data_IF_258236015008
#
_entry.id   IF_258236015008
#
_cell.length_a   1.000
_cell.length_b   1.000
_cell.length_c   1.000
_cell.angle_alpha   90.00
_cell.angle_beta   90.00
_cell.angle_gamma   90.00
#
_symmetry.space_group_name_H-M   'P 1'
#
loop_
_entity.id
_entity.type
_entity.pdbx_description
1 polymer ?
#
# COMPACT_ATOMS: atom_id res chain seq x y z
N UNK A 1 -8.11 -7.22 3.92
CA UNK A 1 -7.91 -7.84 2.75
C UNK A 1 -8.73 -6.94 2.12
N UNK A 2 -7.95 -6.35 1.28
CA UNK A 2 -8.63 -5.59 -0.09
C UNK A 2 -9.80 -6.73 -1.37
N UNK A 3 -10.65 -6.58 -1.80
CA UNK A 3 -11.33 -7.56 -2.45
C UNK A 3 -10.50 -7.80 -3.77
N UNK A 4 -10.65 -9.13 -3.51
CA UNK A 4 -10.09 -10.17 -4.47
C UNK A 4 -10.25 -9.91 -5.58
N UNK A 5 -8.94 -10.03 -6.41
CA UNK A 5 -9.61 -10.60 -7.85
C UNK A 5 -9.46 -9.42 -9.39
N UNK A 6 -7.90 -8.72 -9.52
CA UNK A 6 -7.61 -8.35 -10.95
C UNK A 6 -8.48 -6.66 -11.42
N UNK A 7 -9.10 -6.44 -10.69
CA UNK A 7 -9.64 -4.91 -11.46
C UNK A 7 -8.90 -3.80 -12.13
N UNK A 8 -7.86 -3.87 -11.72
CA UNK A 8 -6.54 -2.75 -12.37
C UNK A 8 -6.16 -3.91 -14.05
N UNK A 9 -6.79 -4.41 -14.86
CA UNK A 9 -5.99 -4.27 -16.12
C UNK A 9 -5.34 -3.18 -16.87
N UNK A 10 -4.55 -3.52 -17.41
CA UNK A 10 -3.41 -2.88 -18.13
C UNK A 10 -4.01 -2.12 -19.28
N UNK A 11 -5.34 -2.48 -19.60
CA UNK A 11 -6.04 -1.17 -20.23
C UNK A 11 -6.74 -0.21 -19.61
N UNK A 12 -7.23 -0.26 -18.19
CA UNK A 12 -7.22 0.47 -17.00
C UNK A 12 -6.59 1.50 -17.03
N UNK A 13 -4.98 1.46 -17.60
CA UNK A 13 -4.15 2.72 -16.92
C UNK A 13 -4.65 4.04 -18.29
N UNK A 14 -3.95 5.38 -17.48
CA UNK A 14 -4.39 6.03 -18.76
C UNK A 14 -2.87 6.85 -18.02
N UNK A 15 -3.05 8.19 -18.40
CA UNK A 15 -1.60 8.91 -18.54
C UNK A 15 -1.28 9.76 -17.22
N UNK A 16 -2.45 9.70 -16.66
CA UNK A 16 -2.67 11.18 -15.84
C UNK A 16 -4.13 10.52 -15.29
N UNK A 17 -4.29 10.62 -13.40
CA UNK A 17 -5.30 10.47 -12.70
C UNK A 17 -5.06 10.12 -11.51
N UNK A 18 -5.57 8.95 -10.80
CA UNK A 18 -5.44 8.67 -9.39
C UNK A 18 -4.51 7.63 -9.52
N UNK A 19 -2.95 7.97 -8.64
CA UNK A 19 -1.75 7.14 -8.89
C UNK A 19 -2.36 5.48 -8.04
N UNK A 20 -1.91 4.77 -8.86
CA UNK A 20 -1.72 3.08 -8.07
C UNK A 20 -0.07 2.93 -7.74
N UNK A 21 -0.42 2.21 -6.38
CA UNK A 21 0.39 1.93 -5.74
C UNK A 21 1.40 0.75 -6.24
N UNK A 22 2.93 0.73 -6.38
CA UNK A 22 3.39 -0.92 -6.47
C UNK A 22 4.64 -0.86 -6.02
N UNK A 23 5.22 -2.26 -5.59
CA UNK A 23 6.30 -2.41 -4.73
C UNK A 23 7.35 -1.31 -4.79
N UNK A 24 7.90 -0.42 -5.63
CA UNK A 24 8.86 0.16 -5.38
C UNK A 24 8.47 1.94 -4.73
N UNK A 25 7.35 1.88 -5.01
CA UNK A 25 6.52 2.81 -3.97
C UNK A 25 6.82 2.72 -2.50
N UNK A 26 7.09 1.54 -2.28
CA UNK A 26 7.01 1.10 -0.46
C UNK A 26 8.16 0.79 -0.22
N UNK A 27 9.44 1.13 -0.86
CA UNK A 27 10.95 0.17 -0.60
C UNK A 27 11.54 0.70 0.99
N UNK A 28 10.56 1.93 1.03
CA UNK A 28 11.55 2.62 2.31
C UNK A 28 10.81 2.95 3.65
N UNK A 29 10.85 4.01 4.71
CA UNK A 29 9.75 3.88 5.97
C UNK A 29 8.45 5.30 5.06
N UNK A 30 8.92 5.92 4.02
CA UNK A 30 7.51 6.40 3.55
C UNK A 30 7.26 6.05 2.30
N UNK A 31 6.43 6.26 1.85
CA UNK A 31 5.68 6.37 0.82
C UNK A 31 6.60 7.08 -0.55
N UNK A 32 7.30 6.34 -1.27
CA UNK A 32 8.03 7.30 -2.52
C UNK A 32 7.21 7.75 -3.79
N UNK A 33 7.16 8.88 -3.94
CA UNK A 33 6.58 9.23 -5.43
C UNK A 33 6.92 9.59 -6.49
N UNK A 34 7.94 8.43 -6.41
CA UNK A 34 8.85 8.67 -7.98
C UNK A 34 8.38 8.47 -8.90
N UNK A 35 7.59 7.31 -9.45
CA UNK A 35 6.78 7.15 -10.24
C UNK A 35 5.83 6.36 -10.62
N UNK A 36 4.51 6.04 -11.07
CA UNK A 36 2.97 5.99 -11.00
C UNK A 36 2.46 5.35 -12.30
N UNK A 37 2.01 3.97 -11.79
CA UNK A 37 0.68 3.98 -13.42
C UNK A 37 -0.59 4.66 -12.27
N UNK A 38 -1.37 5.02 -13.36
CA UNK A 38 -2.70 6.09 -12.91
C UNK A 38 -3.59 5.46 -13.19
N UNK A 39 -4.83 5.08 -12.72
CA UNK A 39 -6.27 4.96 -13.34
C UNK A 39 -7.20 6.42 -13.34
N UNK A 40 -8.25 6.34 -14.09
CA UNK A 40 -8.69 7.38 -13.78
C UNK A 40 -9.95 7.60 -12.50
N UNK A 41 -10.66 8.74 -12.85
CA UNK A 41 -11.52 8.76 -11.22
C UNK A 41 -12.58 7.54 -11.02
N UNK A 42 -13.04 7.31 -12.49
CA UNK A 42 -14.39 6.58 -12.76
C UNK A 42 -13.97 4.96 -11.50
N UNK A 43 -12.59 4.60 -12.21
CA UNK A 43 -11.74 3.29 -11.70
C UNK A 43 -11.29 3.26 -10.20
N UNK A 44 -11.17 5.00 -9.82
CA UNK A 44 -10.74 5.10 -8.64
C UNK A 44 -12.13 4.67 -7.66
N UNK A 45 -13.10 5.29 -8.13
CA UNK A 45 -14.09 4.79 -7.37
C UNK A 45 -14.67 4.32 -6.95
N UNK A 46 -14.72 3.21 -7.95
CA UNK A 46 -14.78 1.49 -7.91
C UNK A 46 -14.16 0.86 -7.48
N UNK A 47 -13.09 1.24 -6.97
CA UNK A 47 -11.92 0.46 -6.30
C UNK A 47 -12.23 1.20 -5.06
N UNK A 48 -12.99 2.52 -4.59
CA UNK A 48 -12.84 2.93 -2.98
C UNK A 48 -12.22 2.58 -1.81
N UNK A 49 -12.55 1.18 -1.88
CA UNK A 49 -11.94 0.22 -1.02
C UNK A 49 -10.81 -0.24 -0.67
N UNK A 50 -9.98 0.27 -1.33
CA UNK A 50 -8.37 0.39 -1.91
C UNK A 50 -7.65 1.29 -2.29
N UNK A 51 -8.43 2.27 -1.55
CA UNK A 51 -7.79 4.16 -1.44
C UNK A 51 -7.24 3.89 -0.12
N UNK A 52 -5.77 4.19 0.11
CA UNK A 52 -4.86 4.79 0.75
C UNK A 52 -4.86 6.24 1.11
N UNK A 53 -4.43 6.71 2.21
CA UNK A 53 -4.02 8.44 2.21
C UNK A 53 -3.23 8.42 3.15
N UNK A 54 -2.74 9.74 3.02
CA UNK A 54 -2.22 10.44 4.41
C UNK A 54 -2.02 9.33 5.91
N UNK A 55 -0.77 9.01 6.48
CA UNK A 55 -1.26 8.38 8.02
C UNK A 55 -1.38 7.33 7.54
N UNK A 56 -2.17 6.46 6.56
CA UNK A 56 -1.96 5.15 5.83
C UNK A 56 -0.34 4.15 6.30
N UNK A 57 -0.50 3.38 6.41
CA UNK A 57 0.76 2.22 6.40
C UNK A 57 0.65 1.16 5.52
N UNK A 58 1.42 1.08 4.55
CA UNK A 58 0.94 0.20 3.19
C UNK A 58 1.93 -0.51 3.56
N UNK A 59 1.71 -1.92 3.25
CA UNK A 59 2.23 -3.35 3.69
C UNK A 59 2.23 -4.14 2.14
N UNK A 60 3.45 -4.93 1.86
CA UNK A 60 3.14 -5.48 0.57
C UNK A 60 3.29 -7.34 1.35
N UNK A 61 2.79 -7.41 0.65
CA UNK A 61 2.59 -9.54 0.88
C UNK A 61 2.78 -10.56 -0.24
N UNK A 62 2.71 -9.74 -1.40
CA UNK A 62 3.75 -10.69 -2.82
C UNK A 62 4.27 -9.38 -3.65
N UNK A 63 4.91 -10.39 -4.20
CA UNK A 63 6.71 -9.76 -4.81
C UNK A 63 7.69 -9.74 -3.84
N UNK A 64 7.84 -8.34 -3.43
CA UNK A 64 8.89 -7.99 -2.64
C UNK A 64 8.19 -7.89 -1.23
N UNK A 65 8.39 -9.40 -0.76
CA UNK A 65 7.63 -9.11 0.88
C UNK A 65 8.27 -8.65 1.51
N UNK A 66 7.42 -8.31 2.61
CA UNK A 66 7.30 -7.18 4.12
C UNK A 66 8.25 -5.98 3.63
N UNK A 67 7.81 -5.58 2.56
CA UNK A 67 8.01 -3.88 2.58
C UNK A 67 6.73 -3.38 3.09
N UNK A 68 7.16 -2.19 4.17
CA UNK A 68 6.08 -1.35 4.75
C UNK A 68 6.94 0.04 4.89
N UNK A 69 5.86 0.78 4.39
CA UNK A 69 6.20 2.23 4.11
C UNK A 69 4.88 3.27 4.92
N UNK A 70 4.60 3.97 5.00
CA UNK A 70 3.51 5.27 6.11
C UNK A 70 3.73 6.29 4.79
N UNK A 71 2.58 6.52 4.31
CA UNK A 71 2.19 7.57 3.52
C UNK A 71 2.13 8.74 4.62
N UNK A 72 3.32 10.09 3.89
CA UNK A 72 3.01 10.92 4.88
C UNK A 72 2.20 12.25 4.39
N UNK A 73 1.69 12.62 5.62
CA UNK A 73 0.93 14.08 5.42
C UNK A 73 1.31 14.93 4.48
N UNK A 74 2.27 15.06 4.07
CA UNK A 74 3.27 15.78 3.09
C UNK A 74 3.22 15.13 1.29
N UNK A 75 1.88 15.13 0.50
CA UNK A 75 2.11 14.18 -0.27
C UNK A 75 1.75 15.10 -2.03
N UNK A 76 2.12 14.62 -3.02
CA UNK A 76 1.81 15.00 -4.04
C UNK A 76 0.38 15.14 -4.64
N UNK A 77 -0.27 13.44 -4.02
CA UNK A 77 -1.52 12.96 -4.32
C UNK A 77 -2.35 13.12 -2.99
N UNK A 78 -3.94 12.85 -3.07
CA UNK A 78 -4.68 13.02 -1.87
C UNK A 78 -4.94 11.66 -1.74
N UNK A 79 -4.71 10.68 -2.46
CA UNK A 79 -5.60 9.45 -2.55
C UNK A 79 -4.17 8.98 -3.03
N UNK A 80 -3.90 7.37 -3.10
CA UNK A 80 -3.49 6.51 -3.84
C UNK A 80 -4.00 4.87 -3.88
N UNK A 81 -3.91 4.07 -4.97
CA UNK A 81 -4.99 3.08 -5.65
C UNK A 81 -3.79 2.27 -4.53
N UNK A 82 -3.87 1.26 -3.57
CA UNK A 82 -3.29 -0.14 -3.54
C UNK A 82 -3.81 -1.22 -4.11
N UNK A 83 -2.61 -2.22 -4.60
CA UNK A 83 -2.69 -3.06 -6.03
C UNK A 83 -3.01 -4.04 -4.92
N UNK A 84 -3.57 -5.77 -5.88
CA UNK A 84 -3.49 -6.60 -4.79
C UNK A 84 -2.25 -7.16 -4.35
N UNK A 85 -0.81 -6.70 -4.54
CA UNK A 85 0.00 -7.11 -3.82
C UNK A 85 0.30 -5.96 -2.60
N UNK A 86 -0.93 -5.32 -2.01
CA UNK A 86 -0.26 -4.82 -0.72
C UNK A 86 -1.60 -4.61 -0.02
N UNK A 87 -1.51 -4.87 1.19
CA UNK A 87 -2.51 -4.10 2.11
C UNK A 87 -2.65 -2.96 2.92
N UNK A 88 -3.31 -1.88 3.09
CA UNK A 88 -3.78 -0.83 3.81
C UNK A 88 -3.53 -1.11 5.49
N UNK A 89 -3.19 -0.10 6.63
CA UNK A 89 -3.43 0.02 7.62
C UNK A 89 -3.76 0.97 7.96
N UNK A 90 -4.86 1.87 8.61
CA UNK A 90 -5.23 3.15 9.16
C UNK A 90 -5.28 3.00 10.62
N UNK A 91 -5.24 3.27 11.52
CA UNK A 91 -4.44 3.57 12.88
C UNK A 91 -5.73 4.36 13.50
N UNK A 92 -5.98 3.64 14.54
CA UNK A 92 -7.09 4.97 15.25
C UNK A 92 -5.85 6.31 16.18
N UNK A 93 -5.26 7.21 15.64
CA UNK A 93 -4.59 8.02 16.09
C UNK A 93 -5.01 8.50 17.52
N UNK A 94 -6.14 8.10 18.00
CA UNK A 94 -6.59 8.76 19.40
C UNK A 94 -5.88 7.37 20.43
N UNK A 95 -5.39 6.07 20.01
CA UNK A 95 -4.80 4.56 20.40
C UNK A 95 -3.30 4.52 20.11
N UNK A 96 -2.85 5.09 18.65
CA UNK A 96 -1.56 4.62 18.47
C UNK A 96 -0.82 5.52 17.36
N UNK A 97 0.25 6.01 17.74
CA UNK A 97 1.03 6.47 16.61
C UNK A 97 0.97 5.67 15.53
N UNK A 98 0.87 6.27 14.03
CA UNK A 98 1.21 5.20 12.75
C UNK A 98 2.69 4.95 12.59
N UNK A 99 3.04 6.16 13.21
CA UNK A 99 4.98 5.84 13.09
C UNK A 99 5.48 4.99 14.11
N UNK A 100 4.89 4.45 14.92
CA UNK A 100 5.07 3.66 16.04
C UNK A 100 4.87 1.73 15.56
N UNK A 101 4.10 2.25 14.60
CA UNK A 101 3.63 0.95 13.90
C UNK A 101 4.47 0.50 13.03
N UNK A 102 4.97 1.54 12.05
CA UNK A 102 5.69 1.58 11.35
C UNK A 102 6.91 0.68 11.66
N UNK A 103 7.50 1.67 12.73
CA UNK A 103 9.18 1.26 13.13
C UNK A 103 9.04 0.01 13.59
N UNK A 104 7.88 -0.41 14.23
CA UNK A 104 7.42 -1.37 15.31
C UNK A 104 7.81 -2.81 13.80
N UNK A 105 7.22 -2.69 12.86
CA UNK A 105 7.63 -3.53 11.29
C UNK A 105 8.81 -3.41 11.01
N UNK A 106 9.27 -1.77 11.19
CA UNK A 106 10.60 -2.36 10.47
C UNK A 106 12.26 -2.99 11.69
N UNK A 107 11.65 -3.56 12.58
CA UNK A 107 12.31 -4.45 13.80
C UNK A 107 12.27 -5.64 13.05
N UNK A 108 13.43 -6.57 13.82
CA UNK A 108 13.81 -7.92 13.51
C UNK A 108 12.56 -9.01 14.24
N UNK A 109 11.80 -7.99 15.35
CA UNK A 109 10.50 -9.01 15.87
C UNK A 109 9.12 -8.59 15.08
N UNK A 110 9.26 -7.06 14.33
CA UNK A 110 7.95 -7.40 13.99
C UNK A 110 7.91 -7.54 12.37
N UNK A 111 9.17 -7.47 11.59
CA UNK A 111 9.04 -8.10 10.29
C UNK A 111 9.04 -9.99 10.28
N UNK A 112 9.74 -10.00 11.45
CA UNK A 112 9.56 -11.72 11.75
C UNK A 112 8.07 -12.08 11.79
N UNK A 113 7.35 -11.29 12.47
CA UNK A 113 6.07 -11.79 12.27
C UNK A 113 4.98 -11.19 11.47
N UNK A 114 5.56 -10.30 10.52
CA UNK A 114 4.78 -9.95 9.62
C UNK A 114 5.05 -11.00 8.80
N UNK A 115 5.79 -11.86 8.53
CA UNK A 115 6.33 -12.74 7.68
C UNK A 115 6.27 -14.19 8.26
N UNK A 116 5.54 -14.60 9.51
CA UNK A 116 5.38 -16.00 10.22
C UNK A 116 4.43 -17.09 9.51
N UNK A 117 3.32 -16.24 9.28
CA UNK A 117 2.12 -16.63 8.53
C UNK A 117 2.55 -16.85 6.59
N UNK A 118 3.89 -16.15 5.96
CA UNK A 118 3.79 -16.93 4.81
C UNK A 118 4.00 -18.02 4.45
N UNK A 119 2.81 -18.50 4.52
CA UNK A 119 3.05 -19.70 3.66
C UNK A 119 2.82 -19.86 2.19
N UNK A 120 4.00 -19.87 1.95
CA UNK A 120 4.35 -19.86 0.28
C UNK A 120 4.21 -21.20 0.37
N UNK A 121 2.47 -21.62 -0.15
CA UNK A 121 2.28 -22.68 -1.08
C UNK A 121 2.49 -22.29 -2.12
N UNK A 122 4.12 -22.30 -2.92
CA UNK A 122 4.26 -22.79 -4.65
C UNK A 122 3.24 -24.08 -4.81
N UNK A 123 2.43 -23.88 -5.66
CA UNK A 123 1.90 -25.18 -6.19
C UNK A 123 1.15 -24.32 -7.30
#
# INVERSE_FOLDING_TARGET
MGPFGSNIKTDCFVDEGVPVLNGDNISGHLLSEKAFRYVDEEKAYELRNSIARSGDIVITHRGTLGQVALIPEKTKFSEYVISQSQFMLTCDQSKILPEYVLFYFHTDAGSRRLLANDNTTGV
#
